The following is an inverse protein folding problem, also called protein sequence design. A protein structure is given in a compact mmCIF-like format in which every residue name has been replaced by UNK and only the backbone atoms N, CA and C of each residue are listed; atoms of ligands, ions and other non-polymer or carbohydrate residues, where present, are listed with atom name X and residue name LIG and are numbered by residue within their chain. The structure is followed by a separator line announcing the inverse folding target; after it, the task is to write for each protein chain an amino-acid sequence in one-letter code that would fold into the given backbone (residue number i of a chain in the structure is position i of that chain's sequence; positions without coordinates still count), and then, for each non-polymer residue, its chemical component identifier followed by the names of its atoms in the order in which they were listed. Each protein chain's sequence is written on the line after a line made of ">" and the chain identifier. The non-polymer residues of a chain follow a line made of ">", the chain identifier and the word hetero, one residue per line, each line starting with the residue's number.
data_IF_760711705351
#
_entry.id   IF_760711705351
#
_cell.length_a   1.000
_cell.length_b   1.000
_cell.length_c   1.000
_cell.angle_alpha   90.00
_cell.angle_beta   90.00
_cell.angle_gamma   90.00
#
_symmetry.space_group_name_H-M   'P 1'
#
loop_
_entity.id
_entity.type
_entity.pdbx_description
1 polymer ?
#
# COMPACT_ATOMS: atom_id res chain seq x y z
N UNK A 1 -22.55 22.99 12.25
CA UNK A 1 -22.22 23.74 10.81
C UNK A 1 -23.51 22.74 10.26
N UNK A 2 -24.43 23.79 9.57
CA UNK A 2 -25.11 23.15 8.63
C UNK A 2 -24.88 22.33 7.09
N UNK A 3 -25.38 21.49 6.63
CA UNK A 3 -24.99 21.23 5.37
C UNK A 3 -25.23 21.88 4.22
N UNK A 4 -25.73 22.57 4.04
CA UNK A 4 -25.81 23.97 3.17
C UNK A 4 -24.44 24.23 3.43
N UNK A 5 -23.88 25.05 4.82
CA UNK A 5 -22.33 25.82 4.61
C UNK A 5 -21.82 24.94 4.65
N UNK A 6 -21.62 23.74 4.85
CA UNK A 6 -20.63 22.73 4.50
C UNK A 6 -20.23 22.66 2.90
N UNK A 7 -21.44 22.25 2.12
CA UNK A 7 -21.36 22.26 1.09
C UNK A 7 -20.83 23.10 0.02
N UNK A 8 -21.13 24.75 0.58
CA UNK A 8 -20.46 25.85 -0.24
C UNK A 8 -19.00 26.01 0.62
N UNK A 9 -18.71 25.47 1.84
CA UNK A 9 -17.57 25.46 1.93
C UNK A 9 -16.38 24.43 1.25
N UNK A 10 -16.99 23.45 1.06
CA UNK A 10 -16.49 22.31 -0.35
C UNK A 10 -16.25 22.22 -1.24
N UNK A 11 -17.52 22.88 -1.64
CA UNK A 11 -17.15 24.07 -2.93
C UNK A 11 -16.38 24.45 -3.46
N UNK A 12 -16.53 25.42 -2.88
CA UNK A 12 -15.59 26.85 -3.04
C UNK A 12 -13.70 26.70 -3.04
N UNK A 13 -13.15 25.49 -2.38
CA UNK A 13 -12.30 24.87 -2.05
C UNK A 13 -11.78 24.23 -3.40
N UNK A 14 -12.37 23.42 -3.58
CA UNK A 14 -12.35 22.15 -4.66
C UNK A 14 -12.71 23.03 -6.42
N UNK A 15 -13.20 23.94 -5.91
CA UNK A 15 -13.29 24.69 -7.79
C UNK A 15 -12.67 25.46 -8.09
N UNK A 16 -12.11 26.65 -6.66
CA UNK A 16 -10.76 26.83 -7.13
C UNK A 16 -9.65 26.23 -7.39
N UNK A 17 -9.33 24.97 -6.83
CA UNK A 17 -8.27 23.84 -7.25
C UNK A 17 -8.29 23.47 -8.74
N UNK A 18 -9.58 22.95 -9.25
CA UNK A 18 -9.81 22.95 -10.27
C UNK A 18 -9.54 24.28 -11.41
N UNK A 19 -10.15 25.27 -11.06
CA UNK A 19 -10.16 26.80 -11.76
C UNK A 19 -8.21 26.94 -12.22
N UNK A 20 -7.74 26.35 -10.78
CA UNK A 20 -6.57 27.10 -10.60
C UNK A 20 -5.48 25.57 -11.77
N UNK A 21 -6.16 25.13 -12.68
CA UNK A 21 -5.37 23.68 -12.94
C UNK A 21 -4.80 22.82 -12.07
N UNK A 22 -5.14 22.96 -11.05
CA UNK A 22 -4.23 21.31 -9.99
C UNK A 22 -4.89 20.27 -9.60
N UNK A 23 -6.36 19.84 -10.03
CA UNK A 23 -6.56 19.03 -9.66
C UNK A 23 -7.53 18.89 -11.05
N UNK A 24 -8.01 17.73 -11.76
CA UNK A 24 -8.89 17.58 -12.80
C UNK A 24 -10.71 17.63 -12.73
N UNK A 25 -10.67 17.06 -11.02
CA UNK A 25 -11.97 16.43 -10.68
C UNK A 25 -12.09 16.37 -9.37
N UNK A 26 -12.85 16.15 -8.49
CA UNK A 26 -12.84 15.54 -7.05
C UNK A 26 -14.00 15.46 -6.69
N UNK A 27 -13.66 13.87 -5.73
CA UNK A 27 -15.51 13.36 -4.99
C UNK A 27 -14.85 13.74 -3.74
N UNK A 28 -16.03 14.27 -3.06
CA UNK A 28 -15.32 14.75 -1.62
C UNK A 28 -17.11 13.78 -0.89
N UNK A 29 -16.34 13.32 0.80
CA UNK A 29 -17.55 12.30 0.94
C UNK A 29 -17.28 12.89 2.32
N UNK A 30 -17.89 13.37 3.46
CA UNK A 30 -18.48 14.01 4.92
C UNK A 30 -19.35 13.01 5.63
N UNK A 31 -18.57 11.95 6.55
CA UNK A 31 -19.63 11.19 7.57
C UNK A 31 -18.96 11.43 8.66
N UNK A 32 -20.41 11.68 9.57
CA UNK A 32 -20.32 11.79 11.32
C UNK A 32 -21.02 11.04 11.64
N UNK A 33 -20.72 10.28 12.91
CA UNK A 33 -21.51 9.61 13.49
C UNK A 33 -22.00 8.06 12.55
N UNK A 34 -21.36 7.69 11.49
CA UNK A 34 -22.05 7.08 10.77
C UNK A 34 -23.04 7.55 9.51
N UNK A 35 -23.60 8.68 9.63
CA UNK A 35 -24.48 9.68 8.64
C UNK A 35 -23.86 10.56 7.70
N UNK A 36 -24.09 10.26 6.38
CA UNK A 36 -23.31 10.60 5.33
C UNK A 36 -23.82 12.44 5.72
N UNK A 37 -22.71 13.36 5.65
CA UNK A 37 -23.40 14.67 5.84
C UNK A 37 -23.17 15.73 4.34
N UNK A 38 -22.58 14.85 3.41
CA UNK A 38 -22.10 15.47 2.15
C UNK A 38 -21.40 14.01 1.30
N UNK A 39 -22.11 14.01 -0.18
CA UNK A 39 -21.20 13.37 -0.72
C UNK A 39 -21.38 14.00 -2.38
N UNK A 40 -20.50 15.00 -2.60
CA UNK A 40 -20.27 15.70 -3.53
C UNK A 40 -19.13 15.24 -4.50
N UNK A 41 -19.60 15.55 -5.99
CA UNK A 41 -18.65 15.41 -7.08
C UNK A 41 -18.48 16.69 -8.02
N UNK A 42 -16.54 16.99 -8.69
CA UNK A 42 -16.79 18.51 -9.14
C UNK A 42 -15.82 17.98 -9.96
N UNK A 43 -16.07 18.98 -11.20
CA UNK A 43 -14.78 18.61 -12.49
C UNK A 43 -15.22 17.29 -13.26
N UNK A 44 -14.30 17.22 -14.01
CA UNK A 44 -13.73 15.92 -14.50
C UNK A 44 -13.14 14.78 -14.01
N UNK A 45 -13.86 13.51 -14.29
CA UNK A 45 -12.89 12.33 -14.23
C UNK A 45 -12.17 12.02 -14.97
N UNK A 46 -11.89 12.32 -15.98
CA UNK A 46 -11.26 12.47 -17.42
C UNK A 46 -11.20 13.61 -18.11
N UNK A 47 -9.72 14.25 -18.70
CA UNK A 47 -9.44 15.32 -19.03
C UNK A 47 -9.90 15.21 -20.52
N UNK A 48 -9.33 14.06 -21.37
CA UNK A 48 -9.34 13.87 -22.65
C UNK A 48 -10.92 13.36 -23.13
N UNK A 49 -11.41 12.76 -22.84
CA UNK A 49 -12.75 12.78 -23.03
C UNK A 49 -13.82 13.38 -22.57
N UNK A 50 -13.56 14.46 -21.62
CA UNK A 50 -14.18 15.47 -21.11
C UNK A 50 -15.52 14.43 -20.12
N UNK A 51 -15.00 13.69 -19.76
CA UNK A 51 -15.89 12.98 -18.53
C UNK A 51 -15.98 13.41 -17.14
N UNK A 52 -17.08 13.66 -16.84
CA UNK A 52 -17.46 14.80 -15.67
C UNK A 52 -17.34 13.30 -14.37
N UNK A 53 -16.53 13.76 -13.36
CA UNK A 53 -16.68 12.83 -11.93
C UNK A 53 -18.15 12.90 -11.55
N UNK A 54 -17.95 11.72 -11.23
CA UNK A 54 -19.53 10.91 -10.55
C UNK A 54 -19.31 10.72 -8.88
N UNK A 55 -19.79 10.26 -7.99
CA UNK A 55 -19.52 10.27 -6.52
C UNK A 55 -19.71 8.58 -6.65
N UNK A 56 -19.65 7.99 -7.40
CA UNK A 56 -19.31 6.34 -7.61
C UNK A 56 -17.95 6.07 -8.49
N UNK A 57 -17.46 6.94 -8.84
CA UNK A 57 -16.48 6.95 -9.37
C UNK A 57 -15.14 6.09 -8.97
N UNK A 58 -14.59 5.49 -9.22
CA UNK A 58 -13.52 4.36 -8.67
C UNK A 58 -12.48 4.90 -8.56
N UNK A 59 -11.80 4.70 -7.84
CA UNK A 59 -10.38 5.37 -7.16
C UNK A 59 -9.64 4.16 -6.61
N UNK A 60 -8.01 4.45 -7.33
CA UNK A 60 -6.65 4.04 -6.80
C UNK A 60 -6.47 4.62 -5.58
N UNK A 61 -6.74 3.78 -4.44
CA UNK A 61 -6.61 4.49 -3.07
C UNK A 61 -4.80 4.59 -2.78
N UNK A 62 -3.87 3.64 -3.41
CA UNK A 62 -2.66 3.52 -3.25
C UNK A 62 -2.37 3.20 -1.71
N UNK A 63 -1.41 3.78 -1.74
CA UNK A 63 -1.31 3.68 0.07
C UNK A 63 -2.29 3.63 1.16
N UNK A 64 -3.58 4.15 0.90
CA UNK A 64 -4.48 3.85 1.65
C UNK A 64 -5.47 2.47 1.78
N UNK A 65 -4.48 1.74 0.89
CA UNK A 65 -5.04 0.08 1.08
C UNK A 65 -4.61 -0.52 2.23
N UNK A 66 -3.13 0.77 2.94
CA UNK A 66 -2.72 -0.40 3.93
C UNK A 66 -3.91 -0.29 5.31
N UNK A 67 -4.39 0.65 5.94
CA UNK A 67 -5.26 0.41 7.10
C UNK A 67 -6.46 -0.28 6.51
N UNK A 68 -6.89 -0.77 5.26
CA UNK A 68 -7.97 -1.69 5.09
C UNK A 68 -7.20 -2.76 5.21
N UNK A 69 -6.39 -3.27 4.42
CA UNK A 69 -5.76 -4.82 5.25
C UNK A 69 -4.72 -4.59 6.23
N UNK A 70 -4.49 -3.82 7.11
CA UNK A 70 -4.06 -3.73 8.74
C UNK A 70 -5.58 -4.34 9.29
N UNK A 71 -6.75 -3.82 9.18
CA UNK A 71 -8.10 -4.09 9.71
C UNK A 71 -8.68 -5.53 9.62
N UNK A 72 -8.24 -6.18 8.17
CA UNK A 72 -8.49 -7.70 7.98
C UNK A 72 -7.46 -8.70 8.44
N UNK A 73 -6.01 -7.85 8.97
CA UNK A 73 -5.29 -8.81 9.55
C UNK A 73 -5.65 -8.71 11.03
N UNK A 74 -6.03 -7.42 11.64
CA UNK A 74 -6.62 -7.56 12.66
C UNK A 74 -7.74 -8.30 13.40
N UNK A 75 -8.55 -8.52 12.18
CA UNK A 75 -10.17 -9.53 12.23
C UNK A 75 -9.28 -11.00 11.90
N UNK A 76 -8.33 -11.51 11.37
CA UNK A 76 -7.66 -12.35 11.23
C UNK A 76 -7.29 -12.75 12.72
N UNK A 77 -6.29 -11.94 13.43
CA UNK A 77 -5.86 -11.92 14.27
C UNK A 77 -6.63 -12.47 15.68
N UNK A 78 -7.94 -11.29 15.33
CA UNK A 78 -8.98 -11.77 16.66
C UNK A 78 -9.67 -13.05 16.78
N UNK A 79 -9.54 -14.08 15.41
CA UNK A 79 -9.87 -15.12 15.38
C UNK A 79 -9.24 -16.32 15.85
N UNK A 80 -8.14 -16.04 15.64
CA UNK A 80 -6.89 -16.79 16.47
C UNK A 80 -6.03 -18.12 15.22
N UNK A 81 -6.45 -16.97 13.76
CA UNK A 81 -6.17 -17.63 13.21
C UNK A 81 -4.36 -17.56 12.52
N UNK A 82 -4.25 -16.20 13.10
CA UNK A 82 -2.56 -15.82 13.33
C UNK A 82 -2.19 -15.20 14.57
N UNK A 83 -0.97 -14.96 14.86
CA UNK A 83 -0.38 -14.18 15.64
C UNK A 83 0.10 -12.72 15.11
N UNK A 84 0.37 -11.84 16.07
CA UNK A 84 1.03 -11.22 15.57
C UNK A 84 2.97 -10.80 15.52
N UNK A 85 3.24 -12.13 16.09
CA UNK A 85 4.29 -12.50 16.49
C UNK A 85 4.99 -13.89 15.16
N UNK A 86 4.06 -14.40 14.70
CA UNK A 86 4.13 -15.51 13.61
C UNK A 86 5.24 -15.05 12.64
N UNK A 87 5.96 -15.51 12.76
CA UNK A 87 7.28 -15.23 11.18
C UNK A 87 6.81 -15.61 10.15
N UNK A 88 6.62 -14.77 9.21
CA UNK A 88 6.01 -14.22 8.07
C UNK A 88 6.02 -15.60 7.00
N UNK A 89 7.41 -16.47 7.18
CA UNK A 89 7.95 -17.21 6.46
C UNK A 89 6.84 -18.66 6.98
N UNK A 90 6.48 -18.58 7.73
CA UNK A 90 4.89 -19.77 8.25
C UNK A 90 3.86 -19.79 6.80
N UNK A 91 3.67 -18.75 6.15
CA UNK A 91 2.76 -18.14 5.69
C UNK A 91 3.57 -18.03 3.93
N UNK A 92 4.41 -17.96 4.14
CA UNK A 92 4.89 -16.96 2.84
C UNK A 92 6.63 -17.74 2.52
N UNK A 93 6.41 -18.81 2.39
CA UNK A 93 8.09 -19.82 2.40
C UNK A 93 9.44 -19.02 2.24
N UNK A 94 8.98 -18.47 1.19
CA UNK A 94 9.66 -17.16 0.14
C UNK A 94 10.77 -16.24 1.62
N UNK A 95 9.72 -16.12 2.41
CA UNK A 95 10.63 -15.29 3.96
C UNK A 95 11.49 -15.42 4.22
N UNK A 96 12.03 -17.57 4.57
CA UNK A 96 12.74 -17.86 5.54
C UNK A 96 14.24 -17.32 4.99
N UNK A 97 14.74 -17.85 5.78
CA UNK A 97 16.34 -17.25 5.49
C UNK A 97 17.09 -15.83 5.13
N UNK A 98 16.42 -14.84 5.09
CA UNK A 98 16.91 -13.65 4.31
C UNK A 98 18.22 -13.17 4.73
N UNK A 99 18.45 -12.47 3.69
CA UNK A 99 19.93 -11.90 3.70
C UNK A 99 19.51 -10.54 4.27
N UNK A 100 19.98 -9.23 4.69
CA UNK A 100 20.20 -7.97 5.10
C UNK A 100 21.41 -7.32 4.32
N UNK A 101 21.21 -6.52 3.87
CA UNK A 101 22.60 -5.53 3.73
C UNK A 101 22.69 -4.60 4.67
N UNK A 102 24.39 -4.80 4.66
CA UNK A 102 24.77 -4.32 6.16
C UNK A 102 26.59 -3.64 5.61
N UNK A 103 26.57 -2.83 5.49
CA UNK A 103 28.01 -2.11 5.30
C UNK A 103 28.34 -2.34 4.20
N UNK A 104 27.23 -2.46 2.78
CA UNK A 104 27.42 -2.94 1.37
C UNK A 104 27.81 -4.80 1.57
N UNK A 105 27.89 -5.18 2.92
CA UNK A 105 27.76 -6.83 2.56
C UNK A 105 26.43 -7.37 2.61
N UNK A 106 26.14 -8.72 2.18
CA UNK A 106 24.72 -9.51 2.51
C UNK A 106 25.21 -10.57 3.99
N UNK A 107 24.41 -10.05 4.74
CA UNK A 107 24.76 -10.60 5.92
C UNK A 107 23.51 -11.63 6.18
N UNK A 108 23.34 -12.66 7.00
CA UNK A 108 22.13 -13.67 7.43
C UNK A 108 21.14 -12.66 8.52
N UNK A 109 20.42 -12.76 7.93
CA UNK A 109 19.34 -11.81 9.22
C UNK A 109 19.35 -12.34 10.60
N UNK A 110 19.29 -11.58 11.66
CA UNK A 110 19.71 -12.10 13.19
C UNK A 110 18.08 -12.60 13.40
N UNK A 111 17.27 -12.19 13.11
CA UNK A 111 15.84 -12.17 13.09
C UNK A 111 14.92 -12.12 11.79
N UNK A 112 13.83 -12.77 12.18
CA UNK A 112 12.59 -13.24 11.74
C UNK A 112 11.89 -12.27 11.47
N UNK A 113 11.19 -11.65 10.19
CA UNK A 113 10.27 -10.99 9.66
C UNK A 113 8.96 -11.39 10.41
N UNK A 114 8.48 -10.77 11.08
CA UNK A 114 6.77 -11.36 11.66
C UNK A 114 6.06 -10.48 11.11
N UNK A 115 4.46 -10.81 11.19
CA UNK A 115 3.47 -10.06 10.81
C UNK A 115 3.81 -8.50 11.59
N UNK A 116 3.85 -8.49 12.93
CA UNK A 116 3.73 -7.08 13.70
C UNK A 116 5.21 -6.32 12.97
N UNK A 117 5.93 -6.81 12.06
CA UNK A 117 6.99 -5.80 11.38
C UNK A 117 6.54 -5.43 10.65
N UNK A 118 5.55 -6.41 9.85
CA UNK A 118 4.83 -5.50 8.63
C UNK A 118 3.72 -4.63 8.73
N UNK A 119 2.71 -4.76 9.84
CA UNK A 119 2.10 -3.82 10.15
C UNK A 119 2.53 -2.48 10.81
N UNK A 120 4.14 -2.28 11.40
CA UNK A 120 4.91 -1.22 11.88
C UNK A 120 5.79 -0.65 10.58
N UNK A 121 5.72 -1.20 9.48
CA UNK A 121 6.60 -0.96 8.60
C UNK A 121 8.24 -1.01 9.20
N UNK A 122 8.76 -1.93 9.82
CA UNK A 122 9.80 -2.08 10.32
C UNK A 122 10.48 -3.64 9.99
N UNK A 123 10.14 -4.28 8.82
CA UNK A 123 10.73 -5.24 8.18
C UNK A 123 11.62 -5.27 7.55
N UNK A 124 12.24 -4.10 6.93
CA UNK A 124 14.07 -3.95 6.44
C UNK A 124 13.42 -3.79 4.51
N UNK A 125 12.23 -4.81 4.43
CA UNK A 125 11.91 -4.09 2.90
C UNK A 125 11.66 -2.76 2.24
N UNK A 126 12.07 -2.72 1.41
CA UNK A 126 12.43 -1.38 0.90
C UNK A 126 11.95 -0.95 0.00
N UNK A 127 11.45 0.22 -0.39
CA UNK A 127 10.88 1.08 -1.34
C UNK A 127 12.04 0.57 -2.81
N UNK A 128 11.23 0.88 -3.88
CA UNK A 128 12.25 1.22 -4.78
C UNK A 128 13.04 2.57 -4.61
N UNK A 129 14.65 2.71 -5.19
CA UNK A 129 15.39 3.78 -4.76
C UNK A 129 16.90 3.43 -5.24
N UNK A 130 17.91 4.80 -5.46
CA UNK A 130 19.17 4.49 -5.27
C UNK A 130 20.21 4.61 -4.77
N UNK A 131 20.85 3.89 -4.84
CA UNK A 131 22.13 4.07 -3.44
C UNK A 131 22.64 2.28 -3.04
N UNK A 132 21.71 1.37 -2.65
CA UNK A 132 22.24 0.25 -2.34
C UNK A 132 21.62 -0.73 -3.04
N UNK A 133 22.38 -2.14 -3.43
CA UNK A 133 22.11 -2.64 -4.39
C UNK A 133 20.67 -3.71 -3.94
N UNK A 134 19.71 -3.21 -2.54
CA UNK A 134 18.56 -4.00 -1.97
C UNK A 134 17.73 -2.53 -2.68
N UNK A 135 18.24 -1.77 -3.15
CA UNK A 135 17.04 -0.89 -3.63
C UNK A 135 17.11 -0.73 -5.21
N UNK A 136 17.97 -1.04 -5.67
CA UNK A 136 18.06 -1.21 -7.28
C UNK A 136 17.58 -2.62 -7.35
N UNK A 137 17.33 -3.45 -6.80
CA UNK A 137 17.09 -4.62 -6.86
C UNK A 137 15.26 -4.39 -6.95
N UNK A 138 15.04 -3.31 -5.88
CA UNK A 138 13.47 -3.32 -6.07
C UNK A 138 13.09 -2.66 -7.03
N UNK A 139 13.58 -1.78 -7.38
CA UNK A 139 13.64 -0.46 -8.86
C UNK A 139 13.31 -1.40 -9.92
N UNK A 140 14.27 -2.43 -9.91
CA UNK A 140 13.97 -3.51 -10.91
C UNK A 140 12.57 -4.52 -10.81
N UNK A 141 12.19 -4.60 -9.82
CA UNK A 141 11.41 -5.45 -9.82
C UNK A 141 9.49 -4.83 -9.91
N UNK A 142 9.45 -3.53 -9.16
CA UNK A 142 8.79 -2.68 -9.65
C UNK A 142 8.93 -2.18 -11.51
N UNK A 143 9.65 -2.26 -12.41
CA UNK A 143 9.93 -1.71 -13.68
C UNK A 143 9.47 -3.42 -14.17
N UNK A 144 10.03 -4.35 -13.74
CA UNK A 144 9.38 -5.80 -13.86
C UNK A 144 7.33 -5.52 -14.07
N UNK A 145 7.22 -5.23 -12.90
CA UNK A 145 5.63 -5.69 -12.63
C UNK A 145 4.85 -3.85 -13.77
N UNK A 146 5.28 -3.31 -13.78
CA UNK A 146 5.58 -2.23 -14.46
C UNK A 146 5.32 -2.58 -16.34
N UNK A 147 6.07 -2.77 -16.62
CA UNK A 147 5.97 -3.48 -17.68
C UNK A 147 5.46 -4.38 -18.04
N UNK A 148 4.91 -5.17 -17.38
CA UNK A 148 3.39 -6.50 -17.32
C UNK A 148 2.64 -6.03 -17.54
N UNK A 149 2.09 -4.66 -17.02
CA UNK A 149 0.82 -3.82 -17.76
C UNK A 149 0.05 -4.23 -16.48
N UNK A 150 0.47 -4.42 -15.10
CA UNK A 150 -0.37 -4.29 -13.65
C UNK A 150 -1.42 -5.02 -14.03
N UNK A 151 -1.39 -6.20 -14.60
CA UNK A 151 -2.77 -7.27 -14.83
C UNK A 151 -3.12 -7.97 -13.52
N UNK A 152 -4.56 -7.51 -12.77
CA UNK A 152 -5.01 -8.28 -11.68
C UNK A 152 -4.77 -10.03 -12.03
N UNK A 153 -4.15 -10.89 -12.86
CA UNK A 153 -4.14 -11.94 -13.23
C UNK A 153 -2.57 -12.55 -13.02
N UNK A 154 -1.74 -11.50 -12.67
CA UNK A 154 -0.56 -12.21 -12.20
C UNK A 154 -1.12 -12.58 -10.62
N UNK A 155 -0.59 -13.74 -10.65
CA UNK A 155 -0.89 -14.74 -9.23
C UNK A 155 0.16 -14.07 -7.91
N UNK A 156 -0.16 -13.24 -7.37
CA UNK A 156 0.38 -12.74 -6.41
C UNK A 156 1.43 -14.11 -5.68
N UNK A 157 1.14 -14.55 -5.47
CA UNK A 157 1.94 -15.65 -5.01
C UNK A 157 3.22 -15.88 -5.82
N UNK A 158 3.12 -16.11 -7.12
CA UNK A 158 4.03 -16.37 -7.86
C UNK A 158 5.12 -15.29 -8.04
N UNK A 159 4.32 -14.06 -8.24
CA UNK A 159 5.10 -12.56 -8.49
C UNK A 159 5.92 -12.48 -7.11
N UNK A 160 5.31 -13.15 -5.76
CA UNK A 160 5.46 -12.90 -4.34
C UNK A 160 7.18 -13.75 -3.96
N UNK A 161 6.73 -15.44 -4.50
CA UNK A 161 7.66 -16.21 -5.18
C UNK A 161 9.21 -16.16 -5.49
N UNK A 162 8.71 -15.46 -7.15
CA UNK A 162 10.14 -14.90 -7.66
C UNK A 162 10.71 -13.85 -7.06
N UNK A 163 9.79 -12.90 -6.47
CA UNK A 163 10.14 -11.66 -5.64
C UNK A 163 10.63 -12.10 -4.63
N UNK A 164 10.31 -12.48 -3.52
CA UNK A 164 11.21 -12.69 -2.12
C UNK A 164 12.54 -13.55 -2.34
N UNK A 165 12.17 -14.60 -3.16
CA UNK A 165 13.41 -14.59 -3.58
C UNK A 165 14.70 -14.06 -4.18
N UNK A 166 13.93 -12.58 -4.53
CA UNK A 166 15.42 -11.28 -4.61
C UNK A 166 14.97 -10.73 -3.78
N UNK A 167 14.66 -10.40 -2.45
CA UNK A 167 14.32 -9.54 -1.88
C UNK A 167 15.30 -9.71 -0.63
N UNK A 168 16.41 -8.53 -0.54
CA UNK A 168 17.37 -8.03 0.65
C UNK A 168 16.47 -6.90 0.96
N UNK A 169 16.67 -7.05 2.64
CA UNK A 169 16.30 -6.60 3.57
C UNK A 169 17.28 -5.30 3.46
N UNK A 170 16.92 -4.16 3.77
CA UNK A 170 17.87 -3.28 3.98
C UNK A 170 18.08 -3.11 5.31
N UNK A 171 19.20 -2.63 6.20
CA UNK A 171 19.95 -2.60 7.56
C UNK A 171 18.87 -3.26 8.73
N UNK A 172 19.99 -3.23 9.55
CA UNK A 172 20.15 -3.88 10.85
C UNK A 172 18.86 -2.99 11.63
N UNK A 173 17.48 -3.36 11.92
CA UNK A 173 16.75 -2.52 13.30
C UNK A 173 16.83 -0.54 13.18
N UNK A 174 15.86 -0.02 13.00
CA UNK A 174 15.63 1.15 13.85
C UNK A 174 16.03 2.18 13.26
N UNK A 175 16.72 2.56 12.37
CA UNK A 175 17.05 3.90 12.24
C UNK A 175 16.96 3.92 10.28
N UNK A 176 16.12 4.70 10.55
CA UNK A 176 15.44 5.06 9.04
C UNK A 176 13.82 4.17 8.51
N UNK A 177 12.83 4.30 8.64
CA UNK A 177 11.54 4.07 8.32
C UNK A 177 11.75 4.23 7.05
N UNK A 178 11.95 3.17 6.30
CA UNK A 178 11.72 3.05 4.70
C UNK A 178 10.24 2.21 4.74
N UNK A 179 9.13 2.92 4.21
CA UNK A 179 8.10 2.10 4.31
C UNK A 179 7.71 1.27 3.38
N UNK A 180 7.80 -0.17 3.61
CA UNK A 180 7.52 -0.44 2.06
C UNK A 180 6.18 -1.52 2.32
N UNK A 181 5.29 -1.02 2.39
CA UNK A 181 3.73 -2.18 2.01
C UNK A 181 3.30 -2.33 0.84
N UNK A 182 3.76 -2.89 -0.01
CA UNK A 182 2.86 -3.00 -1.13
C UNK A 182 2.43 -4.53 -1.43
N UNK A 183 2.50 -5.75 -2.57
CA UNK A 183 1.64 -6.61 -2.56
C UNK A 183 1.59 -7.80 -1.45
N UNK A 184 2.85 -8.26 -0.31
CA UNK A 184 2.90 -8.87 0.44
C UNK A 184 1.95 -9.12 1.82
N UNK A 185 0.83 -7.91 1.88
CA UNK A 185 -0.20 -7.96 2.84
C UNK A 185 -1.71 -8.82 2.16
N UNK A 186 -1.97 -8.41 0.58
CA UNK A 186 -2.60 -9.16 -0.23
C UNK A 186 -2.87 -10.53 0.05
N UNK A 187 -1.74 -11.38 0.14
CA UNK A 187 -1.14 -12.96 0.32
C UNK A 187 -1.46 -13.44 1.79
N UNK A 188 -1.27 -12.48 2.52
CA UNK A 188 -1.49 -13.14 3.33
C UNK A 188 -3.50 -13.59 3.56
N UNK A 189 -3.92 -12.63 3.17
CA UNK A 189 -5.41 -12.38 3.83
C UNK A 189 -6.05 -13.67 2.90
N UNK A 190 -4.62 -14.15 1.49
CA UNK A 190 -5.62 -15.22 0.63
C UNK A 190 -5.11 -16.77 1.40
N UNK A 191 -3.89 -16.68 1.73
CA UNK A 191 -2.77 -17.98 1.71
C UNK A 191 -3.61 -18.30 3.19
N UNK A 192 -4.82 -17.66 3.83
CA UNK A 192 -5.14 -18.41 5.20
C UNK A 192 -6.84 -19.04 4.93
N UNK A 193 -6.26 -20.55 5.63
CA UNK A 193 -7.68 -21.19 5.24
C UNK A 193 -9.20 -20.55 5.43
#
# INVERSE_FOLDING_TARGET
>A
MNQEELSRRVSTIVERGIAQGQIAGACVGVYQNQEELLCEAYGLADRESGRAMQTDALFRIFSMTKPVTAVVTMMLWERGVLELRDPVHWYIPSFRDKLVEQDGALVPAQEEITIQHLLNMTSGIPYPGWGSESLQQMSRFYDEISAAGYRPSVDTQESLHGSAQKFRCCSSRGRSGIMALPPIFWVLCWSVP
#
